data_IF_556086734014
#
_entry.id   IF_556086734014
#
_cell.length_a   1.000
_cell.length_b   1.000
_cell.length_c   1.000
_cell.angle_alpha   90.00
_cell.angle_beta   90.00
_cell.angle_gamma   90.00
#
_symmetry.space_group_name_H-M   'P 1'
#
loop_
_entity.id
_entity.type
_entity.pdbx_description
1 polymer ?
#
# COMPACT_ATOMS: atom_id res chain seq x y z
N UNK A 1 22.83 -1.35 -20.89
CA UNK A 1 21.95 -0.33 -21.59
C UNK A 1 20.81 -1.04 -22.65
N UNK A 2 20.20 -0.95 -22.09
CA UNK A 2 17.91 -0.82 -22.39
C UNK A 2 17.59 -1.66 -21.23
N UNK A 3 16.86 -0.21 -20.83
CA UNK A 3 16.23 -0.29 -19.40
C UNK A 3 14.80 -0.86 -20.29
N UNK A 4 14.17 -1.29 -20.56
CA UNK A 4 12.87 -1.57 -21.04
C UNK A 4 11.61 -0.91 -19.63
N UNK A 5 10.96 -0.46 -19.80
CA UNK A 5 9.57 -0.21 -18.75
C UNK A 5 8.62 -0.92 -19.38
N UNK A 6 8.14 -1.83 -18.49
CA UNK A 6 7.11 -2.38 -19.06
C UNK A 6 6.32 -1.63 -18.29
N UNK A 7 5.36 -0.48 -18.75
CA UNK A 7 4.17 -0.01 -17.70
C UNK A 7 3.25 0.01 -19.17
N UNK A 8 2.55 -0.93 -19.58
CA UNK A 8 1.62 -0.74 -20.24
C UNK A 8 0.59 -1.94 -20.01
N UNK A 9 -0.39 -1.49 -19.52
CA UNK A 9 -1.79 -2.32 -20.17
C UNK A 9 -2.60 -2.51 -18.68
N UNK A 10 -3.32 -1.29 -18.53
CA UNK A 10 -4.38 -1.19 -17.85
C UNK A 10 -5.81 0.16 -18.00
N UNK A 11 -5.49 0.42 -19.04
CA UNK A 11 -6.39 1.60 -19.28
C UNK A 11 -7.50 1.52 -20.78
N UNK A 12 -7.78 0.30 -21.03
CA UNK A 12 -8.62 -0.05 -22.37
C UNK A 12 -9.75 -0.96 -21.81
N UNK A 13 -10.55 -0.72 -20.20
CA UNK A 13 -11.93 -1.19 -19.69
C UNK A 13 -13.13 0.17 -19.77
N UNK A 14 -12.79 1.28 -19.89
CA UNK A 14 -13.52 2.32 -19.26
C UNK A 14 -14.54 3.12 -20.61
N UNK A 15 -14.26 2.90 -21.65
CA UNK A 15 -14.71 3.48 -22.93
C UNK A 15 -16.27 2.99 -23.16
N UNK A 16 -16.81 2.19 -22.32
CA UNK A 16 -18.29 1.64 -23.11
C UNK A 16 -19.23 2.06 -21.59
N UNK A 17 -19.33 2.45 -20.63
CA UNK A 17 -20.31 3.16 -19.65
C UNK A 17 -20.43 4.72 -19.92
N UNK A 18 -19.82 5.50 -20.84
CA UNK A 18 -20.39 6.83 -20.80
C UNK A 18 -21.55 7.17 -21.48
N UNK A 19 -22.38 6.86 -22.03
CA UNK A 19 -23.32 6.99 -22.85
C UNK A 19 -24.83 7.00 -22.39
N UNK A 20 -24.77 6.19 -21.26
CA UNK A 20 -26.44 6.08 -20.23
C UNK A 20 -26.99 7.08 -19.30
N UNK A 21 -26.08 7.87 -19.09
CA UNK A 21 -26.26 9.42 -17.77
C UNK A 21 -26.49 10.57 -18.47
N UNK A 22 -26.43 10.93 -19.72
CA UNK A 22 -26.37 12.28 -20.17
C UNK A 22 -27.81 13.02 -20.27
N UNK A 23 -28.79 12.53 -19.67
CA UNK A 23 -29.82 13.06 -19.26
C UNK A 23 -30.28 13.35 -18.18
N UNK A 24 -29.95 14.92 -17.06
CA UNK A 24 -30.60 15.46 -15.91
C UNK A 24 -30.37 16.88 -16.33
N UNK A 25 -31.55 17.57 -16.19
CA UNK A 25 -31.77 19.07 -15.72
C UNK A 25 -30.12 19.76 -14.74
N UNK A 26 -30.01 20.92 -15.02
CA UNK A 26 -29.16 22.15 -14.69
C UNK A 26 -29.41 22.03 -13.00
N UNK A 27 -28.90 20.42 -12.32
CA UNK A 27 -29.14 20.30 -10.90
C UNK A 27 -27.66 20.19 -10.42
N UNK A 28 -27.59 20.19 -9.35
CA UNK A 28 -26.56 19.34 -8.64
C UNK A 28 -26.21 17.91 -9.07
N UNK A 29 -25.13 17.96 -9.73
CA UNK A 29 -24.23 16.56 -9.95
C UNK A 29 -23.98 15.39 -8.64
N UNK A 30 -24.65 14.36 -8.50
CA UNK A 30 -24.84 13.44 -6.91
C UNK A 30 -23.28 12.78 -7.63
N UNK A 31 -23.60 12.16 -8.86
CA UNK A 31 -22.69 10.92 -9.15
C UNK A 31 -21.28 11.68 -9.49
N UNK A 32 -20.33 10.68 -9.19
CA UNK A 32 -18.82 11.18 -9.42
C UNK A 32 -18.14 10.46 -9.71
N UNK A 33 -17.16 10.06 -10.62
CA UNK A 33 -16.31 9.23 -11.61
C UNK A 33 -14.54 9.87 -11.68
N UNK A 34 -13.56 8.96 -10.87
CA UNK A 34 -12.46 9.64 -10.83
C UNK A 34 -11.34 8.86 -10.65
N UNK A 35 -10.04 9.27 -10.62
CA UNK A 35 -8.86 8.73 -10.12
C UNK A 35 -7.97 9.34 -9.07
N UNK A 36 -7.82 8.48 -8.43
CA UNK A 36 -6.78 8.90 -7.83
C UNK A 36 -5.13 8.34 -7.20
N UNK A 37 -4.32 9.58 -6.87
CA UNK A 37 -2.55 8.89 -6.93
C UNK A 37 -2.23 9.29 -5.39
N UNK A 38 -1.37 8.54 -4.62
CA UNK A 38 -0.97 8.77 -3.91
C UNK A 38 -0.24 7.42 -2.59
N UNK A 39 -0.49 7.79 -1.53
CA UNK A 39 0.72 6.66 -0.65
C UNK A 39 -0.06 5.29 -0.75
N UNK A 40 -1.62 5.67 -1.27
CA UNK A 40 -2.32 4.21 -1.36
C UNK A 40 -2.43 3.75 -2.79
N UNK A 41 -1.16 3.84 -3.25
CA UNK A 41 -1.01 3.78 -5.14
C UNK A 41 -2.09 4.87 -5.62
N UNK A 42 -2.29 4.19 -7.04
CA UNK A 42 -3.21 5.14 -8.19
C UNK A 42 -4.38 3.96 -8.45
N UNK A 43 -5.39 4.46 -8.78
CA UNK A 43 -6.22 3.92 -9.35
C UNK A 43 -8.37 4.59 -9.11
N UNK A 44 -8.68 4.12 -9.47
CA UNK A 44 -10.62 4.34 -9.38
C UNK A 44 -11.23 4.95 -8.33
N UNK A 45 -12.05 6.09 -8.16
CA UNK A 45 -13.22 6.31 -7.01
C UNK A 45 -14.02 6.67 -7.88
N UNK A 46 -15.01 6.07 -7.22
CA UNK A 46 -16.65 6.71 -7.18
C UNK A 46 -17.20 7.19 -6.24
N UNK A 47 -18.08 8.42 -6.45
CA UNK A 47 -18.68 8.85 -5.05
C UNK A 47 -20.37 9.16 -5.69
N UNK A 48 -21.04 9.10 -4.55
CA UNK A 48 -22.55 9.29 -4.76
C UNK A 48 -22.44 10.59 -3.63
N UNK A 49 -23.20 11.43 -3.96
CA UNK A 49 -23.81 12.81 -2.70
C UNK A 49 -24.85 12.82 -2.66
N UNK A 50 -25.88 12.05 -1.34
CA UNK A 50 -26.84 12.39 -0.91
C UNK A 50 -27.68 13.63 -0.92
N UNK A 51 -26.79 14.34 -0.32
CA UNK A 51 -27.21 15.82 -0.17
C UNK A 51 -26.22 16.67 0.03
N UNK A 52 -26.43 17.95 0.52
CA UNK A 52 -25.09 19.13 0.51
C UNK A 52 -23.91 18.74 1.34
N UNK A 53 -24.32 17.80 2.56
CA UNK A 53 -23.60 17.44 4.21
C UNK A 53 -22.93 16.17 3.81
N UNK A 54 -24.01 14.80 3.27
CA UNK A 54 -23.47 13.52 3.17
C UNK A 54 -23.22 13.05 1.70
N UNK A 55 -22.15 12.41 1.69
CA UNK A 55 -21.93 11.25 0.54
C UNK A 55 -21.04 9.84 1.09
N UNK A 56 -20.87 9.11 0.06
CA UNK A 56 -20.67 8.18 -0.02
C UNK A 56 -19.32 7.79 -0.84
N UNK A 57 -17.76 6.96 -0.66
CA UNK A 57 -17.38 7.25 -2.20
C UNK A 57 -16.58 5.30 -1.85
N UNK A 58 -16.19 5.16 -2.60
CA UNK A 58 -15.43 4.01 -2.84
C UNK A 58 -14.07 4.17 -3.60
N UNK A 59 -13.44 3.42 -3.58
CA UNK A 59 -11.74 3.90 -4.18
C UNK A 59 -11.11 2.56 -4.03
N UNK A 60 -10.33 2.53 -5.37
CA UNK A 60 -8.97 1.43 -4.89
C UNK A 60 -7.62 1.94 -5.62
N UNK A 61 -6.88 1.50 -4.89
CA UNK A 61 -5.37 1.71 -5.29
C UNK A 61 -4.46 0.89 -5.46
N UNK A 62 -3.65 0.75 -6.35
CA UNK A 62 -2.60 -0.23 -7.03
C UNK A 62 -1.19 0.22 -7.33
N UNK A 63 -0.55 -0.24 -6.56
CA UNK A 63 1.13 0.04 -6.95
C UNK A 63 2.00 -0.99 -6.58
N UNK A 64 3.04 -1.75 -7.79
CA UNK A 64 4.07 -2.56 -7.35
C UNK A 64 4.96 -1.46 -7.52
N UNK A 65 6.15 -1.87 -6.89
CA UNK A 65 7.48 -1.23 -6.70
C UNK A 65 8.31 -2.22 -6.44
N UNK A 66 9.79 -2.48 -7.01
CA UNK A 66 10.54 -3.12 -7.32
C UNK A 66 11.98 -2.47 -7.12
N UNK A 67 12.66 -2.42 -6.07
CA UNK A 67 13.75 -2.48 -5.58
C UNK A 67 14.85 -2.74 -5.55
N UNK A 68 16.32 -2.87 -6.21
CA UNK A 68 17.18 -3.56 -5.67
C UNK A 68 18.34 -2.10 -5.75
N UNK A 69 19.39 -2.69 -4.40
CA UNK A 69 20.18 -2.27 -3.84
C UNK A 69 20.88 -3.50 -3.16
N UNK A 70 22.96 -2.79 -3.50
CA UNK A 70 23.63 -3.53 -2.16
C UNK A 70 24.81 -2.68 -1.27
N UNK A 71 24.07 -2.90 -0.14
CA UNK A 71 24.84 -2.53 0.46
C UNK A 71 25.44 -3.02 1.67
N UNK A 72 27.03 -2.70 2.52
CA UNK A 72 27.49 -4.24 2.92
C UNK A 72 27.80 -5.45 2.88
N UNK A 73 27.81 -5.34 1.59
CA UNK A 73 28.12 -7.00 1.28
C UNK A 73 26.66 -7.60 0.97
N UNK A 74 25.73 -7.00 1.27
CA UNK A 74 24.45 -8.06 0.86
C UNK A 74 23.76 -7.45 -0.24
N UNK A 75 23.57 -8.07 -0.99
CA UNK A 75 22.42 -7.47 -2.11
C UNK A 75 20.83 -7.99 -1.90
N UNK A 76 20.30 -7.01 -1.86
CA UNK A 76 19.10 -6.48 -1.24
C UNK A 76 17.92 -6.46 -2.82
N UNK A 77 17.14 -7.18 -2.79
CA UNK A 77 15.73 -7.02 -4.12
C UNK A 77 14.16 -7.10 -2.58
N UNK A 78 13.76 -5.78 -3.05
CA UNK A 78 12.64 -5.58 -2.52
C UNK A 78 11.43 -5.64 -3.63
N UNK A 79 10.56 -6.12 -2.81
CA UNK A 79 9.12 -6.05 -4.25
C UNK A 79 7.93 -5.48 -3.12
N UNK A 80 7.51 -4.52 -3.24
CA UNK A 80 6.38 -4.17 -2.35
C UNK A 80 5.18 -3.83 -3.30
N UNK A 81 4.36 -4.65 -3.27
CA UNK A 81 2.28 -4.83 -3.70
C UNK A 81 1.71 -3.94 -3.19
N UNK A 82 1.49 -2.74 -3.45
CA UNK A 82 -0.10 -2.01 -2.83
C UNK A 82 -1.05 -2.54 -3.81
N UNK A 83 -2.08 -3.00 -2.94
CA UNK A 83 -3.03 -3.16 -3.47
C UNK A 83 -4.79 -3.35 -1.85
N UNK A 84 -5.42 -2.44 -2.43
CA UNK A 84 -6.35 -1.82 -1.30
C UNK A 84 -7.82 -1.64 -1.89
N UNK A 85 -8.77 -1.61 -1.45
CA UNK A 85 -9.97 -0.76 -1.78
C UNK A 85 -11.09 -0.49 -0.53
N UNK A 86 -11.45 0.76 -0.43
CA UNK A 86 -12.28 1.31 0.70
C UNK A 86 -14.02 1.76 0.23
N UNK A 87 -14.36 1.80 1.15
CA UNK A 87 -15.52 2.66 1.39
C UNK A 87 -15.97 3.54 1.82
N UNK A 88 -15.84 4.99 2.00
CA UNK A 88 -16.02 5.88 3.11
C UNK A 88 -16.79 6.83 2.73
N UNK A 89 -17.22 7.28 4.09
CA UNK A 89 -18.33 7.82 4.41
C UNK A 89 -17.72 10.14 4.25
N UNK A 90 -18.27 10.46 3.55
CA UNK A 90 -17.69 11.42 3.62
C UNK A 90 -18.86 12.58 4.11
N UNK A 91 -18.66 13.16 5.32
CA UNK A 91 -19.34 14.71 6.08
C UNK A 91 -18.74 15.88 5.39
N UNK A 92 -19.78 17.09 4.50
CA UNK A 92 -19.35 18.17 4.40
C UNK A 92 -19.49 19.20 5.23
N UNK A 93 -19.01 19.74 6.38
CA UNK A 93 -19.75 20.37 7.31
C UNK A 93 -20.38 21.44 6.64
N UNK A 94 -19.97 22.06 5.49
CA UNK A 94 -19.74 23.59 5.22
C UNK A 94 -20.70 23.76 3.78
N UNK A 95 -21.04 22.40 3.68
CA UNK A 95 -21.70 21.89 2.48
C UNK A 95 -20.65 22.26 0.78
N UNK A 96 -19.48 22.64 1.13
CA UNK A 96 -18.79 23.24 -0.21
C UNK A 96 -17.66 21.49 -0.42
N UNK A 97 -16.26 21.74 -0.39
CA UNK A 97 -15.34 21.31 -1.08
C UNK A 97 -14.50 20.46 0.26
N UNK A 98 -14.87 20.84 1.23
CA UNK A 98 -14.13 20.68 2.70
C UNK A 98 -14.58 19.20 3.29
N UNK A 99 -14.32 18.19 3.75
CA UNK A 99 -14.85 17.05 4.00
C UNK A 99 -13.70 16.48 5.03
N UNK A 100 -14.56 15.68 5.66
CA UNK A 100 -13.81 14.82 7.05
C UNK A 100 -14.97 12.92 6.40
N UNK A 101 -13.65 12.29 6.25
CA UNK A 101 -13.92 11.37 5.71
C UNK A 101 -13.71 10.00 6.74
N UNK A 102 -14.21 9.31 7.29
CA UNK A 102 -14.44 8.10 7.84
C UNK A 102 -15.05 6.23 7.34
N UNK A 103 -13.90 5.46 7.06
CA UNK A 103 -14.50 4.49 6.29
C UNK A 103 -13.78 3.34 6.90
N UNK A 104 -14.07 2.13 6.10
CA UNK A 104 -12.78 0.72 5.92
C UNK A 104 -12.08 0.30 4.52
N UNK A 105 -11.23 -0.06 4.92
CA UNK A 105 -10.67 -0.27 3.75
C UNK A 105 -9.72 -2.13 3.78
N UNK A 106 -10.00 -2.73 2.88
CA UNK A 106 -9.30 -3.83 2.82
C UNK A 106 -7.85 -3.43 2.11
N UNK A 107 -6.72 -4.10 3.02
CA UNK A 107 -5.75 -3.56 2.55
C UNK A 107 -4.76 -4.86 2.54
N UNK A 108 -4.39 -5.03 1.09
CA UNK A 108 -4.06 -6.77 0.80
C UNK A 108 -2.29 -6.16 0.35
N UNK A 109 -2.06 -4.98 1.24
CA UNK A 109 -0.43 -4.52 0.66
C UNK A 109 0.23 -5.85 0.94
N UNK A 110 1.49 -6.01 0.42
CA UNK A 110 2.60 -6.96 0.77
C UNK A 110 4.00 -6.74 0.68
N UNK A 111 5.04 -6.85 1.29
CA UNK A 111 6.18 -6.71 1.17
C UNK A 111 6.87 -7.68 0.91
N UNK A 112 7.77 -7.94 0.30
CA UNK A 112 8.88 -9.16 0.23
C UNK A 112 10.08 -8.58 -0.19
N UNK A 113 10.83 -9.34 0.81
CA UNK A 113 12.97 -9.09 0.64
C UNK A 113 13.33 -10.35 0.54
N UNK A 114 14.58 -9.87 -0.26
CA UNK A 114 15.65 -11.00 -0.47
C UNK A 114 16.96 -10.25 -0.25
N UNK A 115 17.84 -10.87 0.67
CA UNK A 115 18.89 -10.69 1.04
C UNK A 115 19.77 -11.72 1.18
N UNK A 116 20.82 -11.08 -0.11
CA UNK A 116 21.84 -12.20 -0.70
C UNK A 116 23.07 -11.85 -0.14
N UNK A 117 23.76 -12.31 0.67
CA UNK A 117 25.24 -12.18 1.44
C UNK A 117 26.04 -12.36 0.11
N UNK A 118 26.81 -11.52 -0.38
CA UNK A 118 28.29 -11.68 -1.00
C UNK A 118 29.70 -11.84 -0.01
N UNK A 119 29.68 -11.75 1.43
CA UNK A 119 30.60 -11.61 1.56
C UNK A 119 30.38 -11.69 3.36
N UNK A 120 31.28 -12.42 4.32
CA UNK A 120 30.77 -12.98 5.71
C UNK A 120 29.58 -11.67 6.18
N UNK A 121 29.08 -11.84 6.83
CA UNK A 121 27.87 -11.70 7.36
C UNK A 121 27.59 -11.87 8.68
N UNK A 122 27.08 -10.67 9.22
CA UNK A 122 26.62 -10.87 11.37
C UNK A 122 25.28 -11.06 11.14
N UNK A 123 24.83 -12.21 11.85
CA UNK A 123 23.53 -12.45 12.19
C UNK A 123 23.59 -12.30 13.42
N UNK A 124 23.07 -11.70 14.27
CA UNK A 124 22.43 -11.62 16.06
C UNK A 124 24.36 -11.18 16.68
N UNK A 125 24.71 -12.42 16.94
CA UNK A 125 25.81 -11.86 17.97
C UNK A 125 27.17 -13.08 17.01
N UNK A 126 26.86 -13.72 15.46
CA UNK A 126 27.73 -14.25 14.79
C UNK A 126 27.90 -13.90 13.73
N UNK A 127 28.92 -14.24 12.85
CA UNK A 127 29.45 -13.94 11.60
C UNK A 127 29.42 -14.86 10.72
N UNK A 128 28.82 -15.29 10.11
CA UNK A 128 28.92 -16.21 8.76
C UNK A 128 29.00 -15.92 7.47
N UNK A 129 29.69 -16.90 6.88
CA UNK A 129 30.34 -17.00 5.31
C UNK A 129 28.73 -16.72 4.29
N UNK A 130 28.71 -16.74 3.19
CA UNK A 130 27.68 -16.60 2.17
C UNK A 130 26.87 -17.90 2.40
N UNK A 131 27.74 -18.82 1.96
CA UNK A 131 27.26 -20.61 1.64
C UNK A 131 26.72 -20.77 2.84
N UNK A 132 26.82 -20.62 4.23
CA UNK A 132 26.00 -20.77 5.24
C UNK A 132 24.50 -20.28 5.39
N UNK A 133 24.72 -18.98 5.06
CA UNK A 133 23.38 -18.12 5.05
C UNK A 133 22.26 -18.53 4.06
N UNK A 134 23.27 -18.35 2.69
CA UNK A 134 22.56 -18.51 1.17
C UNK A 134 21.37 -16.87 1.53
N UNK A 135 20.63 -17.05 0.68
CA UNK A 135 19.82 -16.19 0.53
C UNK A 135 18.50 -16.10 1.85
N UNK A 136 18.26 -15.14 2.41
CA UNK A 136 17.41 -14.47 3.38
C UNK A 136 15.99 -14.00 2.81
N UNK A 137 14.94 -14.57 2.71
CA UNK A 137 13.35 -14.27 2.32
C UNK A 137 12.34 -13.95 3.43
N UNK A 138 12.50 -12.55 3.48
CA UNK A 138 10.89 -12.29 4.73
C UNK A 138 9.81 -11.86 3.71
N UNK A 139 9.04 -11.64 4.47
CA UNK A 139 7.56 -10.98 4.02
C UNK A 139 6.57 -10.04 5.04
N UNK A 140 6.43 -9.43 4.73
CA UNK A 140 5.64 -8.66 6.00
C UNK A 140 4.44 -8.37 5.26
N UNK A 141 3.51 -8.53 5.98
CA UNK A 141 1.83 -8.42 5.87
C UNK A 141 1.37 -7.76 6.66
N UNK A 142 0.17 -6.83 6.32
CA UNK A 142 -0.34 -5.86 7.32
C UNK A 142 -1.94 -6.25 7.49
N UNK A 143 -3.05 -6.04 8.35
CA UNK A 143 -3.96 -6.37 8.84
C UNK A 143 -4.50 -6.31 7.38
N UNK A 144 -5.96 -7.21 6.90
CA UNK A 144 -6.54 -6.91 5.88
C UNK A 144 -7.83 -6.32 5.86
N UNK A 145 -8.65 -5.82 6.97
CA UNK A 145 -9.13 -4.91 7.31
C UNK A 145 -9.04 -3.78 8.27
N UNK A 146 -8.93 -2.19 7.89
CA UNK A 146 -8.34 -1.76 8.61
C UNK A 146 -9.58 -0.01 8.27
N UNK A 147 -9.62 0.44 9.30
CA UNK A 147 -10.83 1.74 9.74
C UNK A 147 -9.82 2.69 9.18
N UNK A 148 -10.28 4.16 8.46
CA UNK A 148 -9.52 4.85 8.07
C UNK A 148 -10.41 6.45 8.56
N UNK A 149 -9.41 7.05 8.99
CA UNK A 149 -10.08 8.63 9.24
C UNK A 149 -9.23 9.51 7.97
N UNK A 150 -9.44 10.66 7.22
CA UNK A 150 -9.45 11.73 6.35
C UNK A 150 -10.18 12.63 6.30
N UNK A 151 -9.07 13.74 6.10
CA UNK A 151 -9.81 15.22 5.84
C UNK A 151 -9.44 15.45 4.19
N UNK A 152 -9.99 16.25 3.41
CA UNK A 152 -9.95 16.52 2.16
C UNK A 152 -10.52 17.76 1.93
N UNK A 153 -9.74 18.33 0.55
CA UNK A 153 -10.10 19.52 -0.24
C UNK A 153 -10.98 19.14 -1.18
N UNK A 154 -12.27 19.78 -2.10
CA UNK A 154 -12.38 19.93 -3.69
C UNK A 154 -13.55 19.14 -3.79
N UNK A 155 -13.69 19.26 -5.26
CA UNK A 155 -14.73 18.81 -5.78
C UNK A 155 -16.36 19.16 -5.11
N UNK A 156 -16.66 20.26 -4.97
CA UNK A 156 -17.50 20.75 -4.91
C UNK A 156 -18.71 20.52 -5.30
N UNK A 157 -20.54 20.52 -5.37
CA UNK A 157 -21.47 20.47 -6.22
C UNK A 157 -21.60 20.88 -7.17
N UNK A 158 -20.88 21.19 -8.16
CA UNK A 158 -20.53 21.46 -9.53
C UNK A 158 -20.31 20.77 -10.41
N UNK A 159 -21.07 20.54 -11.20
CA UNK A 159 -20.94 19.61 -12.05
C UNK A 159 -19.78 19.53 -13.07
N UNK A 160 -18.75 18.90 -13.61
CA UNK A 160 -17.56 18.86 -14.45
C UNK A 160 -16.33 18.35 -13.27
N UNK A 161 -15.70 18.86 -14.02
CA UNK A 161 -13.86 18.33 -13.67
C UNK A 161 -13.35 18.94 -12.29
N UNK A 162 -12.85 18.64 -11.33
CA UNK A 162 -12.50 19.14 -10.19
C UNK A 162 -11.46 18.07 -9.84
N UNK A 163 -10.54 19.06 -9.14
CA UNK A 163 -9.48 17.81 -8.37
C UNK A 163 -9.65 18.15 -6.83
N UNK A 164 -9.28 17.00 -6.34
CA UNK A 164 -9.19 17.04 -4.95
C UNK A 164 -7.85 16.54 -4.03
N UNK A 165 -7.81 17.04 -2.97
CA UNK A 165 -6.67 16.70 -2.45
C UNK A 165 -7.31 15.42 -0.81
N UNK A 166 -6.71 14.75 -0.23
CA UNK A 166 -7.22 14.00 1.06
C UNK A 166 -5.95 13.68 1.84
N UNK A 167 -5.77 14.14 3.12
CA UNK A 167 -4.94 13.55 3.98
C UNK A 167 -5.13 13.25 5.12
N UNK A 168 -4.79 12.29 5.78
CA UNK A 168 -5.20 10.96 7.34
C UNK A 168 -4.60 9.78 7.45
N UNK A 169 -4.94 9.46 8.24
CA UNK A 169 -4.67 8.06 8.65
C UNK A 169 -5.14 6.59 8.19
N UNK A 170 -4.43 5.88 8.26
CA UNK A 170 -4.72 4.41 7.88
C UNK A 170 -4.53 3.76 9.60
N UNK A 171 -5.68 3.13 9.98
CA UNK A 171 -5.43 1.89 11.44
C UNK A 171 -5.08 0.93 11.16
N UNK A 172 -3.96 0.75 9.99
CA UNK A 172 -3.55 -0.90 9.95
C UNK A 172 -3.05 -1.96 11.12
N UNK A 173 -2.54 -1.19 12.12
CA UNK A 173 -2.24 -2.20 13.68
C UNK A 173 -0.64 -2.31 12.95
N UNK A 174 0.07 -3.08 13.83
CA UNK A 174 1.13 -3.84 13.61
C UNK A 174 1.47 -4.60 12.34
N UNK A 175 2.58 -4.39 11.37
CA UNK A 175 2.93 -5.08 10.33
C UNK A 175 3.54 -6.70 10.90
N UNK A 176 3.37 -7.50 10.17
CA UNK A 176 3.60 -8.83 10.80
C UNK A 176 4.94 -9.28 9.59
N UNK A 177 5.66 -9.69 10.42
CA UNK A 177 6.78 -10.29 9.69
C UNK A 177 6.72 -12.16 9.51
N UNK A 178 6.10 -12.40 8.31
CA UNK A 178 6.73 -13.78 8.33
C UNK A 178 7.46 -14.15 7.01
N UNK A 179 7.37 -15.63 7.58
CA UNK A 179 8.24 -16.25 6.30
C UNK A 179 10.19 -15.62 6.40
N UNK A 180 10.60 -15.16 7.46
CA UNK A 180 12.23 -15.08 7.33
C UNK A 180 12.56 -16.24 7.84
N UNK A 181 13.54 -16.53 6.56
CA UNK A 181 13.96 -18.39 6.42
C UNK A 181 15.26 -18.08 5.22
N UNK A 182 15.97 -19.23 5.50
CA UNK A 182 16.94 -18.97 4.62
C UNK A 182 17.76 -20.33 4.28
N UNK A 183 18.00 -20.27 2.90
CA UNK A 183 18.10 -21.33 2.44
C UNK A 183 19.91 -21.88 2.28
N UNK A 184 20.70 -21.33 2.68
CA UNK A 184 21.85 -21.81 3.18
C UNK A 184 22.19 -23.50 3.92
N UNK A 185 23.48 -23.44 4.10
CA UNK A 185 24.05 -24.86 4.56
C UNK A 185 23.59 -25.14 5.99
N UNK A 186 23.40 -24.04 6.89
CA UNK A 186 22.86 -24.02 7.86
C UNK A 186 21.29 -23.94 8.08
N UNK A 187 20.63 -23.74 7.65
CA UNK A 187 19.68 -23.48 7.47
C UNK A 187 18.80 -25.30 7.22
N UNK A 188 19.03 -26.02 6.77
CA UNK A 188 18.86 -27.23 6.68
C UNK A 188 19.57 -28.10 8.09
N UNK A 189 20.90 -28.04 8.40
CA UNK A 189 21.46 -28.44 9.17
C UNK A 189 20.92 -29.03 10.76
N UNK A 190 20.85 -29.81 10.95
CA UNK A 190 20.51 -30.92 12.43
C UNK A 190 21.29 -30.65 13.49
N UNK A 191 23.04 -29.96 13.17
CA UNK A 191 23.71 -30.14 14.42
C UNK A 191 23.50 -28.64 15.74
N UNK A 192 24.45 -28.89 16.43
CA UNK A 192 24.30 -27.60 17.20
C UNK A 192 24.55 -26.16 16.32
N UNK A 193 25.12 -26.34 15.53
CA UNK A 193 25.56 -25.01 14.71
C UNK A 193 24.55 -24.77 13.95
N UNK A 194 23.51 -25.28 13.22
CA UNK A 194 22.10 -25.04 12.63
C UNK A 194 21.45 -24.98 13.55
N UNK A 195 21.33 -25.23 14.79
CA UNK A 195 20.39 -25.09 15.55
C UNK A 195 20.86 -23.25 16.82
N UNK A 196 22.11 -23.27 16.47
CA UNK A 196 22.24 -22.02 16.97
C UNK A 196 22.03 -20.75 15.91
N UNK A 197 22.47 -21.20 14.37
CA UNK A 197 21.84 -20.45 13.38
C UNK A 197 20.45 -19.87 13.42
N UNK A 198 19.56 -20.75 13.56
CA UNK A 198 18.33 -20.76 13.66
C UNK A 198 17.84 -19.47 14.36
N UNK A 199 18.16 -19.75 16.02
CA UNK A 199 17.77 -18.94 17.11
C UNK A 199 18.52 -17.67 16.77
N UNK A 200 19.89 -17.60 16.22
CA UNK A 200 19.72 -15.72 16.24
C UNK A 200 19.56 -15.53 14.59
N UNK A 201 18.70 -16.01 13.27
CA UNK A 201 18.03 -15.67 12.29
C UNK A 201 16.70 -15.63 13.30
N UNK A 202 16.06 -16.09 14.57
CA UNK A 202 14.94 -16.29 14.79
C UNK A 202 15.12 -14.71 15.85
N UNK A 203 16.23 -14.32 16.89
CA UNK A 203 16.39 -12.90 17.34
C UNK A 203 16.35 -11.82 16.59
N UNK A 204 16.96 -12.05 14.78
CA UNK A 204 17.11 -11.10 14.08
C UNK A 204 15.98 -10.83 13.72
N UNK A 205 14.89 -11.36 13.45
CA UNK A 205 13.23 -11.30 13.05
C UNK A 205 12.35 -11.17 13.97
N UNK A 206 12.49 -11.50 15.17
CA UNK A 206 11.87 -10.23 16.42
C UNK A 206 12.33 -8.76 16.86
N UNK A 207 13.76 -8.56 16.40
CA UNK A 207 13.91 -7.63 16.59
C UNK A 207 13.59 -6.45 15.47
N UNK A 208 13.16 -7.04 14.00
CA UNK A 208 12.63 -6.13 12.80
C UNK A 208 11.08 -6.11 13.30
N UNK A 209 10.14 -7.20 14.02
CA UNK A 209 8.88 -6.94 14.37
C UNK A 209 9.13 -5.77 15.66
N UNK A 210 9.81 -5.94 16.57
CA UNK A 210 9.64 -4.93 17.36
C UNK A 210 10.02 -3.19 16.95
N UNK A 211 10.83 -3.28 16.09
CA UNK A 211 10.60 -2.11 14.97
C UNK A 211 9.47 -1.34 14.65
N UNK A 212 8.82 -2.69 13.86
CA UNK A 212 7.79 -2.35 12.81
C UNK A 212 6.58 -2.00 13.63
N UNK A 213 6.73 -2.64 14.81
CA UNK A 213 5.01 -2.64 15.61
C UNK A 213 5.18 -1.06 16.22
N UNK A 214 6.45 -0.51 15.88
CA UNK A 214 6.28 1.42 16.21
C UNK A 214 5.91 1.74 15.44
N UNK A 215 5.01 1.68 14.42
CA UNK A 215 4.00 2.12 12.99
C UNK A 215 2.90 1.44 13.22
N UNK A 216 2.34 1.58 13.90
CA UNK A 216 0.80 1.05 13.80
C UNK A 216 -0.35 1.86 12.57
N UNK A 217 0.49 3.05 12.28
CA UNK A 217 -0.80 4.52 11.76
C UNK A 217 0.27 4.10 10.25
N UNK A 218 -0.91 4.13 9.18
CA UNK A 218 -0.16 4.53 7.45
C UNK A 218 -0.65 5.80 7.44
N UNK A 219 0.14 6.70 6.96
CA UNK A 219 -0.32 7.81 6.46
C UNK A 219 -0.57 8.02 5.48
N UNK A 220 -2.34 8.37 5.24
CA UNK A 220 -2.72 8.99 3.78
C UNK A 220 -2.36 10.28 2.89
N UNK A 221 -1.80 10.09 2.11
CA UNK A 221 -2.11 11.29 1.29
C UNK A 221 -2.02 10.91 -0.23
N UNK A 222 -3.71 11.52 -0.80
CA UNK A 222 -4.31 11.25 -2.46
C UNK A 222 -4.28 12.66 -2.76
N UNK A 223 -3.66 12.64 -4.05
CA UNK A 223 -4.51 13.76 -5.34
C UNK A 223 -5.52 13.06 -6.00
N UNK A 224 -6.21 13.46 -6.57
CA UNK A 224 -7.06 12.90 -7.22
C UNK A 224 -8.07 14.04 -8.56
N UNK A 225 -8.35 13.50 -9.52
CA UNK A 225 -9.21 14.56 -10.34
C UNK A 225 -10.44 13.62 -10.53
N UNK A 226 -11.83 14.27 -10.40
CA UNK A 226 -12.60 13.78 -10.56
C UNK A 226 -14.18 14.66 -11.64
N UNK A 227 -14.64 13.85 -12.35
CA UNK A 227 -16.13 14.54 -12.86
C UNK A 227 -16.91 13.86 -12.32
N UNK A 228 -17.69 15.40 -12.22
CA UNK A 228 -19.25 14.94 -11.66
C UNK A 228 -20.33 15.34 -12.67
N UNK A 229 -21.07 14.06 -12.80
CA UNK A 229 -22.53 14.59 -13.62
C UNK A 229 -23.48 14.84 -12.92
#
# INVERSE_FOLDING_TARGET
>A
MQWMVRTAACVAAMTSAGTALAQSTAGEGRVSLGVTAGTLGVGPEVGYRFNQQVGVRANGGFLGIDHSFTSDGIDYRGHAKLSSGGVIVDVYPFGGGFRLSAGARYNGNEARVRATPTGATQIGDRVYTPTEIGTITGRADVREFVPQLTLGYGGGLRKGLSFHIEAGALFQGAVRIRDFTSNGTLAADQTIAGDTYRTELGKQRRKLQDRADDYPVYPILQVGLKYRF
#
